data_IF_864026377773
#
_entry.id   IF_864026377773
#
_cell.length_a   1.000
_cell.length_b   1.000
_cell.length_c   1.000
_cell.angle_alpha   90.00
_cell.angle_beta   90.00
_cell.angle_gamma   90.00
#
_symmetry.space_group_name_H-M   'P 1'
#
loop_
_entity.id
_entity.type
_entity.pdbx_description
1 polymer ?
#
# COMPACT_ATOMS: atom_id res chain seq x y z
N UNK A 1 4.49 2.33 17.75
CA UNK A 1 2.87 2.06 17.35
C UNK A 1 2.42 3.04 16.59
N UNK A 2 2.19 2.49 15.06
CA UNK A 2 1.92 3.51 13.88
C UNK A 2 0.39 3.61 14.25
N UNK A 3 0.35 5.40 14.52
CA UNK A 3 -0.54 6.03 14.26
C UNK A 3 -1.12 6.49 12.80
N UNK A 4 -0.55 5.80 12.06
CA UNK A 4 -0.49 6.27 10.49
C UNK A 4 -0.31 5.10 9.21
N UNK A 5 -0.50 4.11 9.95
CA UNK A 5 -0.96 2.98 9.01
C UNK A 5 -2.72 3.03 8.49
N UNK A 6 -2.27 2.14 7.50
CA UNK A 6 -4.00 2.41 7.14
C UNK A 6 -5.14 1.46 7.89
N UNK A 7 -6.04 1.83 9.00
CA UNK A 7 -6.81 1.09 9.46
C UNK A 7 -7.46 -0.01 8.32
N UNK A 8 -8.24 -0.88 8.46
CA UNK A 8 -8.75 -2.30 7.85
C UNK A 8 -9.90 -1.42 7.26
N UNK A 9 -10.86 -1.24 8.26
CA UNK A 9 -12.30 -0.44 7.31
C UNK A 9 -11.64 0.69 5.68
N UNK A 10 -10.37 1.48 6.02
CA UNK A 10 -10.18 2.23 5.09
C UNK A 10 -9.54 1.51 3.54
N UNK A 11 -9.02 0.05 3.84
CA UNK A 11 -8.10 -0.73 3.20
C UNK A 11 -9.06 -1.08 2.30
N UNK A 12 -10.13 -1.99 3.19
CA UNK A 12 -11.77 -2.72 2.50
C UNK A 12 -11.75 -1.77 1.49
N UNK A 13 -12.10 -0.98 2.18
CA UNK A 13 -12.72 0.27 0.80
C UNK A 13 -11.86 0.33 -0.57
N UNK A 14 -10.83 0.42 -0.72
CA UNK A 14 -10.15 0.26 -1.84
C UNK A 14 -8.66 -0.47 -2.36
N UNK A 15 -8.98 -1.48 -1.65
CA UNK A 15 -8.47 -3.02 -2.02
C UNK A 15 -8.87 -3.38 -3.43
N UNK A 16 -10.53 -3.42 -3.47
CA UNK A 16 -11.04 -4.00 -4.51
C UNK A 16 -10.75 -2.87 -5.88
N UNK A 17 -10.14 -1.41 -6.16
CA UNK A 17 -10.01 -0.96 -6.89
C UNK A 17 -8.25 -1.24 -7.35
N UNK A 18 -7.33 -1.40 -6.32
CA UNK A 18 -5.88 -1.66 -6.98
C UNK A 18 -6.15 -2.81 -8.17
N UNK A 19 -5.15 -2.51 -9.11
CA UNK A 19 -4.95 -3.46 -10.01
C UNK A 19 -3.76 -4.45 -9.26
N UNK A 20 -3.54 -5.55 -10.11
CA UNK A 20 -2.62 -6.53 -9.46
C UNK A 20 -3.43 -7.69 -8.38
N UNK A 21 -4.68 -7.65 -8.24
CA UNK A 21 -5.40 -8.51 -7.57
C UNK A 21 -5.27 -10.44 -8.01
N UNK A 22 -5.30 -11.47 -7.47
CA UNK A 22 -5.44 -12.83 -7.64
C UNK A 22 -6.79 -12.83 -9.13
N UNK A 23 -7.57 -12.37 -8.92
CA UNK A 23 -8.56 -11.97 -10.24
C UNK A 23 -7.90 -11.12 -11.34
N UNK A 24 -7.27 -10.33 -11.02
CA UNK A 24 -6.44 -9.52 -12.30
C UNK A 24 -6.09 -10.41 -13.72
N UNK A 25 -6.35 -10.16 -14.44
CA UNK A 25 -5.14 -10.47 -15.56
C UNK A 25 -3.61 -9.94 -15.57
N UNK A 26 -2.97 -10.68 -16.13
CA UNK A 26 -1.18 -10.45 -16.07
C UNK A 26 -0.74 -10.21 -14.36
N UNK A 27 0.63 -10.28 -14.07
CA UNK A 27 1.17 -10.57 -12.56
C UNK A 27 0.49 -10.02 -11.23
N UNK A 28 0.53 -10.93 -10.35
CA UNK A 28 -0.57 -10.69 -9.38
C UNK A 28 0.50 -9.64 -8.51
N UNK A 29 0.35 -8.52 -7.84
CA UNK A 29 1.66 -7.49 -6.72
C UNK A 29 1.44 -8.92 -5.47
N UNK A 30 2.64 -9.06 -4.98
CA UNK A 30 2.82 -9.94 -3.86
C UNK A 30 2.35 -8.89 -2.73
N UNK A 31 2.16 -7.91 -2.42
CA UNK A 31 1.41 -7.82 -1.19
C UNK A 31 0.64 -5.97 -1.78
N UNK A 32 -0.42 -6.06 -2.31
CA UNK A 32 -0.62 -4.32 -2.57
C UNK A 32 -0.77 -3.20 -1.44
N UNK A 33 -0.86 -4.05 -0.36
CA UNK A 33 -1.27 -3.37 1.07
C UNK A 33 -0.03 -2.96 1.65
N UNK A 34 0.89 -3.58 1.62
CA UNK A 34 2.20 -3.09 1.58
C UNK A 34 3.13 -2.34 0.57
N UNK A 35 2.61 -2.09 -0.58
CA UNK A 35 2.81 -1.13 -1.54
C UNK A 35 1.96 -0.09 -1.02
N UNK A 36 0.72 0.31 -0.52
CA UNK A 36 -0.02 1.39 -0.66
C UNK A 36 0.38 2.29 0.58
N UNK A 37 0.91 1.74 1.47
CA UNK A 37 1.02 2.30 2.53
C UNK A 37 2.66 2.69 2.55
N UNK A 38 3.55 1.92 1.37
CA UNK A 38 4.86 2.61 1.31
C UNK A 38 4.93 3.81 0.63
N UNK A 39 3.34 3.98 -0.36
CA UNK A 39 3.04 5.40 -0.69
C UNK A 39 2.79 6.47 -0.29
N UNK A 40 1.81 6.10 1.06
CA UNK A 40 1.36 7.35 2.04
C UNK A 40 2.42 7.36 2.84
N UNK A 41 3.13 6.59 3.13
CA UNK A 41 4.42 6.88 4.22
C UNK A 41 5.45 7.86 3.22
N UNK A 42 5.44 7.54 1.65
CA UNK A 42 6.78 8.86 1.26
C UNK A 42 6.01 10.31 0.85
N UNK A 43 4.47 10.13 0.78
CA UNK A 43 3.45 11.07 0.53
C UNK A 43 3.88 11.98 1.76
N UNK A 44 3.94 11.66 3.03
CA UNK A 44 3.88 12.11 4.68
C UNK A 44 4.94 13.16 4.51
N UNK A 45 6.12 11.99 4.44
CA UNK A 45 7.92 12.31 4.88
C UNK A 45 8.46 12.96 3.74
N UNK A 46 7.99 12.54 2.26
CA UNK A 46 9.04 13.25 1.23
C UNK A 46 10.32 12.38 0.95
N UNK A 47 10.18 11.13 2.28
CA UNK A 47 11.71 10.33 1.63
C UNK A 47 11.69 9.84 0.38
N UNK A 48 12.68 9.59 -0.18
CA UNK A 48 12.65 8.86 -1.19
C UNK A 48 12.59 7.49 -0.87
N UNK A 49 12.32 6.69 -1.99
CA UNK A 49 12.20 5.01 -1.96
C UNK A 49 13.05 4.36 -1.29
N UNK A 50 14.14 4.50 -0.97
CA UNK A 50 15.52 3.74 -0.51
C UNK A 50 15.44 4.00 1.14
N UNK A 51 14.36 4.99 1.62
CA UNK A 51 14.58 5.13 3.16
C UNK A 51 13.42 4.55 3.47
N UNK A 52 12.40 4.01 2.94
CA UNK A 52 11.37 2.95 3.17
C UNK A 52 11.87 2.46 4.21
N UNK A 53 11.02 2.42 5.53
CA UNK A 53 11.30 1.37 6.45
C UNK A 53 11.03 -0.09 6.31
N UNK A 54 11.83 -0.86 6.76
CA UNK A 54 11.98 -2.02 6.73
C UNK A 54 10.94 -2.78 7.52
#
# INVERSE_FOLDING_TARGET
MDRKMLRDDQWERIEQLLPGKASDRGVTARDNRRFVEAVLWIMRTGSPWRDLPA
#
